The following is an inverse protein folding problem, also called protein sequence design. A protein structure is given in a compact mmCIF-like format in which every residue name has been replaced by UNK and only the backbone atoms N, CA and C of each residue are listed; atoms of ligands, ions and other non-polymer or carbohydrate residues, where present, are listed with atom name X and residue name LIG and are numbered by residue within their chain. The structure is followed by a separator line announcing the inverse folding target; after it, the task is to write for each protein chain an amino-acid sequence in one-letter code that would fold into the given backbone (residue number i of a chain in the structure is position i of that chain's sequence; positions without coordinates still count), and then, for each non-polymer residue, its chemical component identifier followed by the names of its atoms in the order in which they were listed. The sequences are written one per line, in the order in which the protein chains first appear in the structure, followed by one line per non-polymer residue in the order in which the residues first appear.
data_IF_979379340301
#
_entry.id   IF_979379340301
#
_cell.length_a   1.000
_cell.length_b   1.000
_cell.length_c   1.000
_cell.angle_alpha   90.00
_cell.angle_beta   90.00
_cell.angle_gamma   90.00
#
_symmetry.space_group_name_H-M   'P 1'
#
loop_
_entity.id
_entity.type
_entity.pdbx_description
1 polymer ?
#
# COMPACT_ATOMS: atom_id res chain seq x y z
N UNK A 1 -15.83 8.93 -24.87
CA UNK A 1 -16.57 10.16 -23.74
C UNK A 1 -14.82 10.40 -22.78
N UNK A 2 -14.56 11.25 -22.52
CA UNK A 2 -13.43 12.38 -21.85
C UNK A 2 -13.79 11.81 -19.91
N UNK A 3 -13.75 10.97 -19.64
CA UNK A 3 -13.59 10.64 -17.96
C UNK A 3 -12.06 10.43 -17.24
N UNK A 4 -12.22 10.86 -15.87
CA UNK A 4 -11.15 10.92 -14.94
C UNK A 4 -10.55 9.58 -15.29
N UNK A 5 -9.36 9.45 -15.37
CA UNK A 5 -8.25 7.80 -15.65
C UNK A 5 -8.66 7.34 -14.12
N UNK A 6 -8.58 7.93 -13.11
CA UNK A 6 -8.32 7.37 -11.70
C UNK A 6 -7.15 7.04 -11.47
N UNK A 7 -6.46 5.96 -10.88
CA UNK A 7 -4.95 5.44 -10.31
C UNK A 7 -4.68 5.00 -11.95
N UNK A 8 -5.85 4.60 -12.90
CA UNK A 8 -5.10 4.47 -14.32
C UNK A 8 -4.06 4.93 -14.57
N UNK A 9 -3.55 6.31 -14.36
CA UNK A 9 -2.67 7.38 -14.98
C UNK A 9 -1.06 7.05 -14.06
N UNK A 10 -1.50 5.81 -12.91
CA UNK A 10 -0.34 6.15 -12.50
C UNK A 10 1.13 5.44 -13.10
N UNK A 11 1.03 4.86 -14.36
CA UNK A 11 2.05 3.96 -14.57
C UNK A 11 2.47 4.91 -15.13
N UNK A 12 1.92 5.78 -16.14
CA UNK A 12 2.33 6.78 -17.19
C UNK A 12 2.93 8.05 -16.94
N UNK A 13 1.99 8.50 -15.70
CA UNK A 13 2.43 9.86 -15.08
C UNK A 13 3.89 9.46 -13.88
N UNK A 14 3.75 8.85 -12.87
CA UNK A 14 4.45 8.78 -11.59
C UNK A 14 5.76 7.53 -12.00
N UNK A 15 4.87 6.15 -11.92
CA UNK A 15 6.19 5.56 -12.21
C UNK A 15 7.00 5.49 -13.08
N UNK A 16 6.58 5.41 -14.20
CA UNK A 16 7.11 5.07 -15.51
C UNK A 16 8.47 6.24 -15.59
N UNK A 17 7.67 7.04 -15.54
CA UNK A 17 8.44 8.47 -15.41
C UNK A 17 9.76 8.99 -14.28
N UNK A 18 9.41 8.32 -13.20
CA UNK A 18 10.05 8.21 -11.92
C UNK A 18 11.02 7.53 -12.52
N UNK A 19 11.47 6.13 -12.74
CA UNK A 19 12.61 5.69 -12.70
C UNK A 19 12.85 5.72 -14.20
N UNK A 20 12.23 5.95 -15.79
CA UNK A 20 13.19 6.62 -16.79
C UNK A 20 14.12 7.80 -16.34
N UNK A 21 13.46 8.94 -15.46
CA UNK A 21 14.44 9.98 -15.09
C UNK A 21 15.48 9.38 -13.67
N UNK A 22 15.34 8.04 -13.42
CA UNK A 22 16.06 7.32 -12.34
C UNK A 22 15.74 8.41 -11.16
N UNK A 23 14.58 9.15 -10.83
CA UNK A 23 14.69 9.66 -9.70
C UNK A 23 14.13 9.05 -8.77
N UNK A 24 13.57 7.75 -8.75
CA UNK A 24 13.04 6.50 -7.89
C UNK A 24 13.06 5.21 -8.78
N UNK A 25 13.37 4.06 -8.00
CA UNK A 25 13.44 2.89 -8.48
C UNK A 25 12.18 1.80 -7.92
N UNK A 26 12.31 0.59 -8.30
CA UNK A 26 10.82 -0.17 -7.57
C UNK A 26 10.99 -0.37 -6.33
N UNK A 27 12.08 -0.09 -5.91
CA UNK A 27 12.41 -0.18 -4.28
C UNK A 27 12.46 1.37 -3.76
N UNK A 28 12.11 2.19 -4.15
CA UNK A 28 12.04 3.21 -3.03
C UNK A 28 11.47 3.62 -2.76
N UNK A 29 11.42 3.73 -1.15
CA UNK A 29 10.10 3.44 0.00
C UNK A 29 10.12 4.71 0.27
N UNK A 30 8.75 4.96 0.71
CA UNK A 30 7.93 6.16 0.82
C UNK A 30 7.08 5.85 2.10
N UNK A 31 7.05 6.84 3.41
CA UNK A 31 6.56 6.28 4.76
C UNK A 31 4.53 6.63 4.13
N UNK A 32 3.87 5.36 4.12
CA UNK A 32 2.55 5.68 3.69
C UNK A 32 2.03 6.20 5.49
N UNK A 33 1.76 6.96 5.76
CA UNK A 33 1.01 7.78 6.85
C UNK A 33 0.69 8.62 6.25
N UNK A 34 -0.64 9.16 7.27
CA UNK A 34 -1.87 10.26 6.93
C UNK A 34 -0.87 11.25 6.94
N UNK A 35 -1.52 11.65 5.56
CA UNK A 35 -0.82 13.29 5.25
C UNK A 35 -2.27 14.42 5.16
N UNK A 36 -1.50 15.87 5.04
CA UNK A 36 -2.26 16.89 4.93
C UNK A 36 -1.53 17.78 3.72
N UNK A 37 -1.90 17.75 2.80
CA UNK A 37 -1.23 18.44 2.19
C UNK A 37 -1.92 19.58 1.15
N UNK A 38 -3.40 19.67 1.39
CA UNK A 38 -4.08 21.04 0.84
C UNK A 38 -3.73 22.01 1.30
N UNK A 39 -3.38 22.76 0.71
CA UNK A 39 -2.87 24.21 1.40
C UNK A 39 -3.96 24.86 1.64
N UNK A 40 -5.40 25.15 1.32
CA UNK A 40 -6.50 26.06 1.76
C UNK A 40 -7.27 25.09 3.04
N UNK A 41 -7.06 23.76 2.94
CA UNK A 41 -7.47 23.13 3.99
C UNK A 41 -6.10 22.81 4.59
N UNK A 42 -5.43 23.16 5.60
CA UNK A 42 -4.29 22.34 5.97
C UNK A 42 -4.45 21.09 6.92
N UNK A 43 -6.05 21.22 7.63
CA UNK A 43 -6.31 20.34 8.88
C UNK A 43 -7.39 18.91 8.30
N UNK A 44 -7.11 18.69 6.78
CA UNK A 44 -8.00 18.34 5.92
C UNK A 44 -6.98 17.20 5.88
N UNK A 45 -6.94 15.70 5.90
CA UNK A 45 -6.86 14.33 5.59
C UNK A 45 -6.85 14.33 3.85
N UNK A 46 -5.34 14.83 3.91
CA UNK A 46 -5.41 14.14 1.73
C UNK A 46 -3.85 14.28 1.86
N UNK A 47 -3.54 13.37 0.53
CA UNK A 47 -4.50 12.37 -0.16
C UNK A 47 -4.83 11.13 1.17
N UNK A 48 -5.68 10.45 0.28
CA UNK A 48 -6.61 8.82 1.23
C UNK A 48 -6.41 7.45 0.38
N UNK A 49 -5.92 6.79 0.96
CA UNK A 49 -5.61 5.32 0.70
C UNK A 49 -7.36 5.02 0.58
N UNK A 50 -7.31 3.83 -0.72
CA UNK A 50 -9.16 3.75 -0.55
C UNK A 50 -9.48 2.76 0.47
N UNK A 51 -8.67 1.95 1.13
CA UNK A 51 -8.75 1.16 2.16
C UNK A 51 -9.15 1.85 3.51
N UNK A 52 -8.51 3.87 3.45
CA UNK A 52 -8.87 4.34 4.71
C UNK A 52 -8.03 4.04 5.72
N UNK A 53 -6.72 3.61 5.51
CA UNK A 53 -5.59 3.05 5.96
C UNK A 53 -4.14 3.23 5.81
N UNK A 54 -3.38 3.47 6.31
CA UNK A 54 -1.79 3.94 5.95
C UNK A 54 -0.75 2.54 6.90
N UNK A 55 -0.15 2.35 5.82
CA UNK A 55 0.74 1.11 5.46
C UNK A 55 1.87 1.01 6.28
N UNK A 56 2.48 2.59 6.62
CA UNK A 56 3.96 2.66 6.58
C UNK A 56 5.04 2.69 5.65
N UNK A 57 6.08 2.35 5.90
CA UNK A 57 7.02 2.27 4.84
C UNK A 57 6.65 0.93 3.65
N UNK A 58 6.93 1.75 2.53
CA UNK A 58 6.09 1.00 1.24
C UNK A 58 6.67 1.63 0.29
N UNK A 59 7.26 0.36 -0.67
CA UNK A 59 8.00 0.66 -1.75
C UNK A 59 6.85 0.96 -3.19
N UNK A 60 7.99 1.97 -4.03
CA UNK A 60 7.15 2.35 -5.14
C UNK A 60 6.74 1.07 -6.16
N UNK A 61 6.88 -0.44 -6.29
CA UNK A 61 6.69 -1.41 -6.61
C UNK A 61 5.22 -1.60 -5.63
N UNK A 62 4.94 -2.23 -4.15
CA UNK A 62 3.91 -2.17 -3.81
C UNK A 62 3.18 -0.75 -4.08
N UNK A 63 2.92 0.55 -4.00
CA UNK A 63 2.06 1.82 -4.44
C UNK A 63 1.95 1.51 -5.98
N UNK A 64 2.34 0.52 -6.68
CA UNK A 64 1.56 0.83 -7.93
C UNK A 64 1.04 -0.81 -7.88
N UNK A 65 1.08 -1.79 -7.54
CA UNK A 65 0.38 -3.46 -7.44
C UNK A 65 -1.00 -3.17 -6.16
N UNK A 66 -0.78 -2.76 -5.29
CA UNK A 66 -1.70 -2.02 -4.65
C UNK A 66 -2.59 -0.79 -4.57
N UNK A 67 -1.93 -0.34 -5.93
CA UNK A 67 -2.89 0.95 -5.94
C UNK A 67 -2.76 2.26 -4.94
N UNK A 68 -1.81 1.98 -4.02
CA UNK A 68 -1.55 2.86 -3.20
C UNK A 68 -1.62 4.61 -3.35
N UNK A 69 -2.45 5.13 -3.21
CA UNK A 69 -2.97 6.77 -3.47
C UNK A 69 -1.57 7.54 -2.21
N UNK A 70 -1.57 7.48 -1.29
CA UNK A 70 -0.10 8.27 -0.81
C UNK A 70 0.84 8.23 -0.95
N UNK A 71 1.41 6.69 -1.51
CA UNK A 71 2.72 6.02 -1.91
C UNK A 71 2.81 7.29 -3.11
N UNK A 72 1.90 7.08 -4.62
CA UNK A 72 2.14 7.59 -5.55
C UNK A 72 2.23 9.18 -5.76
N UNK A 73 1.24 9.52 -4.62
CA UNK A 73 1.49 11.25 -4.25
C UNK A 73 2.29 11.73 -3.89
N UNK A 74 2.84 11.10 -2.89
CA UNK A 74 4.11 11.28 -2.29
C UNK A 74 5.61 10.72 -3.29
N UNK A 75 5.44 9.69 -4.31
CA UNK A 75 6.55 10.20 -4.84
C UNK A 75 6.33 10.94 -5.94
N UNK A 76 5.00 11.39 -6.41
CA UNK A 76 5.17 12.76 -7.37
C UNK A 76 5.49 13.37 -6.75
N UNK A 77 5.47 14.19 -4.99
CA UNK A 77 5.82 15.50 -4.70
C UNK A 77 6.96 15.46 -4.14
N UNK A 78 7.66 14.63 -3.93
CA UNK A 78 8.81 14.28 -3.42
C UNK A 78 10.34 14.36 -4.20
N UNK A 79 9.70 13.44 -5.38
CA UNK A 79 11.02 12.34 -6.27
C UNK A 79 10.97 12.91 -7.96
N UNK A 80 9.53 13.20 -8.12
CA UNK A 80 9.56 13.26 -9.69
C UNK A 80 9.03 14.46 -10.21
N UNK A 81 8.18 15.11 -9.33
CA UNK A 81 8.14 16.31 -9.91
C UNK A 81 7.25 16.28 -10.46
N UNK A 82 6.05 17.48 -10.72
CA UNK A 82 5.02 17.38 -11.28
C UNK A 82 5.54 17.54 -13.05
N UNK A 83 6.50 18.66 -13.34
CA UNK A 83 7.31 18.96 -14.80
C UNK A 83 7.63 18.22 -15.58
N UNK A 84 8.04 16.70 -14.38
CA UNK A 84 8.87 15.93 -15.50
C UNK A 84 7.17 14.71 -15.36
N UNK A 85 6.29 14.63 -14.64
CA UNK A 85 5.39 13.91 -14.63
C UNK A 85 4.18 14.38 -16.01
N UNK A 86 4.48 15.87 -16.52
CA UNK A 86 3.00 16.15 -16.82
C UNK A 86 4.13 16.22 -18.61
N UNK A 87 5.59 16.30 -18.49
CA UNK A 87 6.28 16.07 -20.12
C UNK A 87 6.43 14.55 -20.40
N UNK A 88 6.32 13.73 -19.32
CA UNK A 88 6.53 12.41 -19.90
C UNK A 88 4.58 12.32 -20.56
N UNK A 89 3.83 12.49 -19.84
CA UNK A 89 2.32 12.60 -20.49
C UNK A 89 2.17 13.26 -21.82
N UNK A 90 2.87 14.20 -22.02
CA UNK A 90 2.71 15.19 -23.31
C UNK A 90 3.30 14.44 -24.08
N UNK A 91 4.50 13.94 -24.30
CA UNK A 91 5.08 12.84 -24.98
C UNK A 91 4.40 11.73 -25.15
N UNK A 92 3.36 11.31 -24.24
CA UNK A 92 2.12 10.38 -24.42
C UNK A 92 1.14 10.72 -25.65
N UNK A 93 1.28 11.72 -26.10
CA UNK A 93 -0.05 12.10 -26.78
C UNK A 93 -1.37 13.08 -25.66
N UNK A 94 -0.85 13.54 -24.44
CA UNK A 94 -1.64 13.85 -23.18
C UNK A 94 -1.17 14.79 -23.01
N UNK A 95 -1.82 16.21 -23.55
CA UNK A 95 -1.05 17.72 -22.85
C UNK A 95 -1.68 18.24 -21.98
N UNK A 96 -1.63 17.45 -20.76
CA UNK A 96 -1.61 18.31 -19.36
C UNK A 96 -0.72 19.22 -18.98
N UNK A 97 0.38 19.59 -19.39
CA UNK A 97 1.31 20.81 -18.76
C UNK A 97 0.77 21.84 -17.79
N UNK A 98 -0.53 22.21 -17.71
CA UNK A 98 -1.06 23.15 -16.99
C UNK A 98 -1.33 22.93 -15.83
N UNK A 99 -1.58 22.15 -15.52
CA UNK A 99 -2.54 21.15 -14.80
C UNK A 99 -1.22 20.71 -13.77
N UNK A 100 -1.06 22.18 -12.89
CA UNK A 100 -0.09 21.97 -11.79
C UNK A 100 -0.37 21.57 -10.58
N UNK A 101 -0.42 20.19 -10.14
CA UNK A 101 -1.51 20.57 -9.04
C UNK A 101 -1.48 18.76 -8.60
N UNK A 102 -1.15 18.09 -7.32
CA UNK A 102 -1.08 17.00 -6.91
C UNK A 102 -1.95 16.17 -6.60
N UNK A 103 -3.29 16.76 -7.12
CA UNK A 103 -4.34 15.46 -7.72
C UNK A 103 -4.21 14.73 -8.54
N UNK A 104 -3.36 15.24 -9.90
CA UNK A 104 -3.54 14.22 -11.03
C UNK A 104 -2.75 13.16 -10.65
N UNK A 105 -2.03 12.68 -9.64
CA UNK A 105 -1.30 11.31 -8.79
C UNK A 105 -2.53 10.56 -9.14
N UNK A 106 -3.36 11.11 -8.58
CA UNK A 106 -4.60 9.63 -8.44
C UNK A 106 -5.57 10.07 -9.79
N UNK A 107 -5.20 10.57 -10.76
CA UNK A 107 -6.18 11.29 -12.07
C UNK A 107 -7.06 12.00 -11.82
N UNK A 108 -7.11 12.86 -10.94
CA UNK A 108 -7.90 13.98 -10.65
C UNK A 108 -7.70 15.29 -11.79
N UNK A 109 -7.28 15.33 -13.23
CA UNK A 109 -7.32 15.97 -13.72
C UNK A 109 -8.78 17.31 -13.90
N UNK A 110 -8.53 18.29 -14.82
CA UNK A 110 -9.41 19.11 -15.15
C UNK A 110 -10.36 18.75 -16.41
N UNK A 111 -9.43 18.17 -17.19
CA UNK A 111 -9.95 17.05 -18.50
C UNK A 111 -9.67 16.00 -17.95
N UNK A 112 -10.61 14.82 -18.42
CA UNK A 112 -10.60 13.65 -18.33
C UNK A 112 -10.00 12.79 -19.95
N UNK A 113 -9.39 11.73 -20.00
CA UNK A 113 -8.78 11.22 -20.98
C UNK A 113 -10.03 10.16 -21.53
N UNK A 114 -9.64 9.84 -22.82
CA UNK A 114 -10.59 8.71 -23.51
C UNK A 114 -9.82 7.51 -23.58
N UNK A 115 -10.53 6.30 -23.81
CA UNK A 115 -9.88 5.27 -23.68
C UNK A 115 -9.31 4.84 -24.63
N UNK A 116 -9.24 5.47 -25.92
CA UNK A 116 -7.85 5.63 -27.04
C UNK A 116 -6.79 6.39 -26.64
N UNK A 117 -6.85 7.53 -25.69
CA UNK A 117 -5.58 8.31 -25.45
C UNK A 117 -4.92 7.27 -24.27
N UNK A 118 -5.77 6.82 -23.40
CA UNK A 118 -5.04 6.03 -22.37
C UNK A 118 -4.69 4.98 -23.20
N UNK A 119 -5.12 3.74 -24.17
CA UNK A 119 -4.55 2.69 -24.97
C UNK A 119 -3.33 3.08 -25.80
N UNK A 120 -3.44 4.55 -25.94
CA UNK A 120 -2.33 4.82 -27.47
C UNK A 120 -1.09 5.35 -25.91
N UNK A 121 -1.17 5.63 -24.74
CA UNK A 121 -0.56 6.08 -23.73
C UNK A 121 0.35 4.63 -22.81
N UNK A 122 -0.47 3.72 -22.77
CA UNK A 122 0.20 2.25 -22.25
C UNK A 122 0.96 1.43 -23.49
N UNK A 123 0.77 1.95 -25.27
CA UNK A 123 1.74 1.06 -26.04
C UNK A 123 2.80 1.22 -25.99
N UNK A 124 3.54 2.24 -24.95
CA UNK A 124 5.08 1.97 -24.69
C UNK A 124 5.61 0.89 -23.96
N UNK A 125 4.69 0.35 -23.30
CA UNK A 125 4.79 -0.83 -22.76
C UNK A 125 5.22 -2.09 -23.09
N UNK A 126 3.83 -2.40 -23.97
CA UNK A 126 3.77 -3.43 -24.80
C UNK A 126 4.75 -3.22 -26.11
N UNK A 127 5.32 -2.04 -26.29
CA UNK A 127 6.70 -1.69 -27.50
C UNK A 127 7.51 -1.16 -26.94
N UNK A 128 8.10 -1.66 -26.00
CA UNK A 128 9.49 -1.33 -25.75
C UNK A 128 10.15 0.30 -25.58
N UNK A 129 8.81 1.05 -25.16
CA UNK A 129 9.28 2.05 -24.95
C UNK A 129 9.09 2.93 -26.11
N UNK A 130 8.22 2.11 -27.41
CA UNK A 130 8.04 3.24 -27.88
C UNK A 130 6.32 3.51 -28.61
N UNK A 131 6.26 4.76 -27.90
CA UNK A 131 4.91 5.31 -28.40
C UNK A 131 4.49 5.55 -29.80
N UNK A 132 3.17 4.80 -30.40
CA UNK A 132 2.71 5.22 -31.57
C UNK A 132 1.78 6.31 -31.87
N UNK A 133 1.70 7.31 -32.40
CA UNK A 133 0.46 7.54 -32.32
C UNK A 133 -0.69 6.82 -33.01
N UNK A 134 -1.95 7.14 -32.90
CA UNK A 134 -3.11 6.14 -33.08
C UNK A 134 -3.37 6.21 -34.75
N UNK A 135 -3.58 5.70 -35.15
CA UNK A 135 -4.05 5.49 -36.68
C UNK A 135 -5.10 4.56 -37.21
N UNK A 136 -6.06 5.36 -37.76
CA UNK A 136 -7.06 4.47 -38.32
C UNK A 136 -7.31 3.81 -39.90
N UNK A 137 -6.18 4.45 -40.88
CA UNK A 137 -5.81 4.10 -42.25
C UNK A 137 -4.58 4.50 -42.68
N UNK A 138 -3.52 3.27 -43.01
CA UNK A 138 -2.50 3.57 -43.61
C UNK A 138 -2.44 3.61 -45.24
N UNK A 139 -3.32 3.64 -45.89
CA UNK A 139 -3.47 3.85 -47.10
C UNK A 139 -5.30 4.39 -47.88
N UNK A 140 -5.45 5.34 -48.52
CA UNK A 140 -6.88 5.70 -49.24
C UNK A 140 -6.06 5.70 -50.80
N UNK A 141 -6.74 4.69 -51.93
CA UNK A 141 -6.81 4.86 -52.76
C UNK A 141 -8.45 5.14 -54.02
N UNK A 142 -7.91 5.58 -55.14
CA UNK A 142 -9.09 5.57 -55.97
C UNK A 142 -9.41 4.47 -56.61
N UNK A 143 -11.08 4.26 -57.93
CA UNK A 143 -11.23 3.19 -58.13
C UNK A 143 -9.97 2.69 -59.53
N UNK A 144 -8.76 3.75 -59.66
CA UNK A 144 -8.09 3.47 -60.81
C UNK A 144 -6.47 2.49 -60.00
N UNK A 145 -6.71 2.45 -58.55
CA UNK A 145 -5.62 1.72 -57.95
C UNK A 145 -4.43 2.77 -57.49
N UNK A 146 -5.12 3.85 -57.74
CA UNK A 146 -4.18 5.11 -57.47
C UNK A 146 -3.95 5.87 -55.74
N UNK A 147 -2.95 5.75 -55.59
CA UNK A 147 -3.00 5.85 -54.13
C UNK A 147 -3.19 7.88 -53.87
N UNK A 148 -3.77 7.97 -52.76
CA UNK A 148 -4.57 9.62 -52.78
C UNK A 148 -3.93 9.88 -51.56
N UNK A 149 -3.76 8.84 -50.37
CA UNK A 149 -3.33 9.22 -49.17
C UNK A 149 -2.76 8.02 -48.60
N UNK A 150 -1.33 8.28 -48.30
CA UNK A 150 -0.06 7.26 -47.51
C UNK A 150 0.29 8.43 -46.32
N UNK A 151 -0.27 7.60 -45.19
CA UNK A 151 -0.11 7.73 -44.13
C UNK A 151 1.28 7.20 -43.45
N UNK A 152 2.15 7.88 -42.89
CA UNK A 152 3.50 7.22 -42.00
C UNK A 152 3.33 7.14 -40.41
N UNK A 153 3.50 6.09 -39.63
CA UNK A 153 3.27 6.06 -37.97
C UNK A 153 4.20 7.42 -37.72
N UNK A 154 3.76 8.03 -37.11
CA UNK A 154 4.04 8.81 -36.28
C UNK A 154 4.86 8.06 -34.40
N UNK A 155 6.24 7.99 -34.50
CA UNK A 155 6.58 7.37 -33.38
C UNK A 155 8.00 7.93 -32.57
N UNK A 156 7.49 8.05 -31.00
CA UNK A 156 9.04 8.15 -30.38
C UNK A 156 9.00 7.98 -29.30
N UNK A 157 10.34 7.45 -29.23
CA UNK A 157 10.88 6.66 -27.91
C UNK A 157 10.84 7.60 -26.51
N UNK A 158 9.55 7.44 -25.56
CA UNK A 158 8.93 7.93 -24.61
C UNK A 158 9.95 7.24 -23.40
N UNK A 159 9.96 6.02 -22.90
CA UNK A 159 10.96 5.39 -21.80
C UNK A 159 12.05 4.31 -22.70
N UNK A 160 13.12 4.40 -21.70
CA UNK A 160 13.88 2.93 -22.31
C UNK A 160 14.07 1.88 -22.28
N UNK A 161 13.66 1.22 -22.74
CA UNK A 161 13.89 -0.60 -22.66
C UNK A 161 14.09 -0.91 -21.25
N UNK A 162 14.81 -0.48 -20.40
CA UNK A 162 14.87 -0.55 -19.03
C UNK A 162 14.08 -0.37 -18.65
N UNK A 163 13.38 0.92 -18.33
CA UNK A 163 12.22 0.97 -17.92
C UNK A 163 11.11 0.26 -17.91
N UNK A 164 10.77 -0.08 -19.19
CA UNK A 164 9.74 -0.67 -20.02
C UNK A 164 9.80 -2.16 -19.20
N UNK A 165 11.27 -3.06 -19.11
CA UNK A 165 11.26 -3.98 -18.41
C UNK A 165 11.20 -4.45 -16.71
N UNK A 166 11.13 -3.07 -16.08
CA UNK A 166 11.23 -3.26 -15.24
C UNK A 166 9.78 -2.99 -14.11
N UNK A 167 8.66 -1.98 -15.40
CA UNK A 167 7.68 -1.66 -15.22
C UNK A 167 7.09 -2.52 -15.69
N UNK A 168 7.33 -3.37 -16.67
CA UNK A 168 6.41 -4.44 -16.81
C UNK A 168 7.00 -5.93 -15.68
N UNK A 169 7.65 -5.38 -15.33
CA UNK A 169 7.39 -6.71 -14.10
C UNK A 169 6.76 -6.01 -12.64
N UNK A 170 6.69 -4.90 -13.11
CA UNK A 170 5.96 -4.31 -11.28
C UNK A 170 4.19 -4.63 -11.77
N UNK A 171 4.18 -4.27 -13.45
CA UNK A 171 2.19 -4.11 -13.46
C UNK A 171 1.87 -5.72 -13.56
N UNK A 172 3.13 -6.39 -13.93
CA UNK A 172 2.44 -7.94 -14.02
C UNK A 172 2.35 -8.31 -12.53
N UNK A 173 2.61 -7.98 -11.49
CA UNK A 173 2.30 -7.99 -9.85
C UNK A 173 0.52 -7.18 -9.71
N UNK A 174 0.67 -6.39 -10.58
CA UNK A 174 -1.00 -5.89 -10.99
C UNK A 174 -1.57 -7.35 -10.97
N UNK A 175 -1.75 -7.84 -11.77
CA UNK A 175 -2.59 -9.18 -12.33
C UNK A 175 -2.56 -10.56 -11.79
N UNK A 176 -1.12 -10.57 -10.77
CA UNK A 176 -0.80 -11.96 -10.38
C UNK A 176 -1.26 -11.94 -8.93
N UNK A 177 -1.16 -10.54 -8.63
CA UNK A 177 -1.24 -10.43 -6.49
C UNK A 177 -2.05 -9.33 -6.31
N UNK A 178 -1.91 -8.27 -7.06
CA UNK A 178 -2.41 -6.76 -6.88
C UNK A 178 -4.07 -6.79 -7.10
N UNK A 179 -3.98 -5.74 -7.83
CA UNK A 179 -5.28 -4.75 -7.86
C UNK A 179 -6.57 -5.76 -9.05
N UNK A 180 -5.96 -6.38 -9.81
CA UNK A 180 -6.10 -6.95 -11.02
C UNK A 180 -6.49 -8.60 -11.06
N UNK A 181 -5.97 -8.83 -10.05
CA UNK A 181 -5.86 -10.91 -9.56
C UNK A 181 -7.06 -11.34 -9.63
N UNK A 182 -7.95 -12.13 -9.56
CA UNK A 182 -7.17 -12.81 -11.11
C UNK A 182 -7.43 -12.39 -12.03
N UNK A 183 -8.99 -11.85 -12.12
CA UNK A 183 -9.00 -11.35 -13.89
C UNK A 183 -8.57 -10.73 -14.77
N UNK A 184 -7.33 -10.21 -14.24
CA UNK A 184 -6.14 -9.63 -15.43
C UNK A 184 -5.69 -10.64 -15.77
N UNK A 185 -5.66 -11.96 -15.86
CA UNK A 185 -4.69 -13.06 -16.50
C UNK A 185 -5.20 -13.77 -17.31
N UNK A 186 -4.68 -13.47 -18.21
CA UNK A 186 -5.23 -14.44 -19.84
C UNK A 186 -4.50 -15.28 -20.32
N UNK A 187 -5.89 -16.45 -19.84
CA UNK A 187 -5.69 -18.25 -20.65
C UNK A 187 -6.55 -18.45 -21.28
N UNK A 188 -6.63 -19.92 -21.69
CA UNK A 188 -7.56 -20.74 -22.67
C UNK A 188 -6.80 -21.79 -22.83
N UNK A 189 -7.65 -22.51 -23.36
CA UNK A 189 -7.49 -23.97 -23.80
C UNK A 189 -7.23 -24.37 -24.93
N UNK A 190 -5.74 -24.91 -25.38
CA UNK A 190 -5.54 -24.99 -27.01
C UNK A 190 -6.38 -26.40 -27.49
N UNK A 191 -6.19 -27.03 -28.56
CA UNK A 191 -7.14 -27.57 -29.54
C UNK A 191 -6.43 -29.17 -28.23
N UNK A 192 -5.53 -29.24 -27.66
CA UNK A 192 -5.13 -30.36 -27.18
C UNK A 192 -5.88 -30.43 -25.41
N UNK A 193 -6.89 -29.02 -25.11
CA UNK A 193 -7.45 -28.61 -24.36
C UNK A 193 -6.33 -28.54 -22.87
N UNK A 194 -4.85 -28.34 -23.76
CA UNK A 194 -3.43 -27.51 -22.65
C UNK A 194 -4.13 -26.43 -22.04
N UNK A 195 -4.05 -25.79 -21.00
CA UNK A 195 -4.27 -24.31 -20.32
C UNK A 195 -2.83 -23.81 -21.10
N UNK A 196 -3.36 -22.26 -22.04
CA UNK A 196 -2.02 -21.85 -22.79
C UNK A 196 -2.46 -20.53 -21.17
N UNK A 197 -1.29 -20.05 -20.58
CA UNK A 197 -1.33 -18.68 -20.30
C UNK A 197 -0.26 -18.16 -20.84
N UNK A 198 -1.13 -16.85 -21.36
CA UNK A 198 -0.40 -15.52 -21.81
C UNK A 198 -0.02 -14.29 -21.15
N UNK A 199 1.45 -14.27 -21.11
CA UNK A 199 1.72 -13.06 -20.23
C UNK A 199 1.11 -11.91 -20.26
N UNK A 200 0.38 -11.04 -19.06
CA UNK A 200 -0.49 -10.18 -19.41
C UNK A 200 -0.01 -9.15 -17.82
N UNK A 201 -0.24 -7.68 -18.34
CA UNK A 201 0.37 -6.62 -16.99
C UNK A 201 -0.96 -5.46 -17.39
N UNK A 202 -1.01 -4.92 -16.59
CA UNK A 202 -1.81 -3.56 -16.30
C UNK A 202 -1.87 -2.84 -15.50
N UNK A 203 -2.87 -1.62 -15.09
CA UNK A 203 -3.51 -1.29 -13.73
C UNK A 203 -5.39 -0.75 -13.67
N UNK A 204 -5.48 -0.94 -13.11
CA UNK A 204 -6.90 -0.98 -12.94
C UNK A 204 -6.61 0.79 -12.21
N UNK A 205 -8.30 1.72 -12.24
CA UNK A 205 -8.34 2.58 -12.41
C UNK A 205 -9.61 2.70 -11.95
N UNK A 206 -9.94 4.00 -10.27
CA UNK A 206 -10.97 4.07 -9.76
C UNK A 206 -10.96 5.86 -9.66
N UNK A 207 -12.08 5.87 -10.31
CA UNK A 207 -12.20 7.72 -9.72
C UNK A 207 -13.07 7.83 -8.20
N UNK A 208 -13.22 9.19 -7.68
CA UNK A 208 -14.08 9.49 -6.33
C UNK A 208 -15.46 8.51 -6.59
N UNK A 209 -16.28 7.70 -5.48
CA UNK A 209 -17.25 7.95 -5.65
C UNK A 209 -17.75 6.86 -6.89
N UNK A 210 -16.98 6.12 -7.45
CA UNK A 210 -16.87 4.97 -7.79
C UNK A 210 -17.33 5.20 -9.63
N UNK A 211 -17.32 6.18 -9.70
CA UNK A 211 -17.65 6.89 -10.85
C UNK A 211 -17.66 6.39 -11.96
N UNK A 212 -16.30 6.10 -12.28
CA UNK A 212 -15.42 5.63 -13.48
C UNK A 212 -14.68 4.41 -13.00
N UNK A 213 -15.16 3.16 -13.70
CA UNK A 213 -13.88 2.07 -13.94
C UNK A 213 -12.96 2.05 -14.85
N UNK A 214 -11.85 1.44 -14.55
CA UNK A 214 -11.13 1.56 -15.73
C UNK A 214 -10.31 0.78 -15.46
N UNK A 215 -9.68 -0.23 -16.52
CA UNK A 215 -8.79 -1.21 -16.79
C UNK A 215 -7.91 -0.77 -18.02
N UNK A 216 -6.11 -0.57 -17.70
CA UNK A 216 -5.65 0.10 -18.60
C UNK A 216 -4.72 -1.32 -18.83
N UNK A 217 -4.72 -2.77 -19.32
CA UNK A 217 -3.75 -3.76 -19.64
C UNK A 217 -3.27 -4.00 -21.20
N UNK A 218 -2.19 -4.98 -20.90
CA UNK A 218 -1.91 -5.36 -22.19
C UNK A 218 -0.84 -6.78 -22.16
N UNK A 219 -0.63 -7.47 -23.41
CA UNK A 219 0.26 -8.12 -23.49
C UNK A 219 1.35 -8.38 -24.29
N UNK A 220 2.26 -9.08 -24.81
CA UNK A 220 3.33 -8.59 -25.68
C UNK A 220 2.80 -8.79 -27.22
N UNK A 221 1.48 -8.70 -27.33
CA UNK A 221 0.61 -8.34 -28.43
C UNK A 221 -0.06 -7.77 -28.71
N UNK A 222 -0.63 -7.13 -27.97
CA UNK A 222 -1.89 -6.38 -27.68
C UNK A 222 -2.13 -5.38 -26.57
N UNK A 223 -2.44 -4.14 -26.96
CA UNK A 223 -2.73 -2.83 -25.81
C UNK A 223 -4.16 -3.08 -25.55
N UNK A 224 -5.49 -3.21 -24.55
CA UNK A 224 -6.39 -3.36 -24.58
C UNK A 224 -6.84 -2.56 -23.43
N UNK A 225 -8.07 -1.27 -23.08
CA UNK A 225 -8.14 -0.33 -22.44
C UNK A 225 -9.52 -0.59 -22.55
N UNK A 226 -10.46 -0.78 -21.10
CA UNK A 226 -11.96 -0.83 -21.03
C UNK A 226 -12.35 0.21 -20.20
N UNK A 227 -12.99 0.95 -20.57
CA UNK A 227 -13.87 1.16 -19.08
C UNK A 227 -15.37 1.32 -19.03
N UNK A 228 -15.93 1.38 -18.24
CA UNK A 228 -16.99 1.22 -17.69
C UNK A 228 -17.31 2.36 -16.61
N UNK A 229 -18.66 2.79 -16.57
CA UNK A 229 -19.40 3.70 -16.33
C UNK A 229 -20.98 4.17 -16.69
N UNK A 230 -21.54 5.17 -15.93
CA UNK A 230 -22.94 6.16 -16.39
C UNK A 230 -22.42 6.95 -17.82
N UNK A 231 -23.21 6.93 -18.69
CA UNK A 231 -23.11 8.76 -19.45
C UNK A 231 -23.42 9.79 -18.29
N UNK A 232 -24.03 9.75 -17.57
CA UNK A 232 -23.97 10.52 -16.37
C UNK A 232 -22.93 10.34 -15.45
N UNK A 233 -22.55 11.07 -14.67
CA UNK A 233 -21.59 11.00 -13.78
C UNK A 233 -22.32 10.42 -12.01
N UNK A 234 -22.64 9.25 -12.34
CA UNK A 234 -23.25 8.54 -10.86
C UNK A 234 -22.82 7.51 -10.57
N UNK A 235 -23.16 7.11 -9.47
CA UNK A 235 -22.33 5.86 -8.58
C UNK A 235 -22.23 4.47 -9.33
N UNK A 236 -21.29 4.05 -9.63
CA UNK A 236 -21.50 2.59 -10.12
C UNK A 236 -21.84 1.57 -9.32
N UNK A 237 -22.63 0.41 -9.60
CA UNK A 237 -23.42 0.09 -8.09
C UNK A 237 -21.98 -1.25 -7.96
N UNK A 238 -22.20 -1.83 -6.84
CA UNK A 238 -21.68 -2.34 -5.91
C UNK A 238 -21.02 -3.69 -7.08
N UNK A 239 -21.90 -4.42 -7.39
CA UNK A 239 -21.75 -5.78 -8.24
C UNK A 239 -21.19 -5.18 -9.83
N UNK A 240 -21.08 -3.83 -9.77
CA UNK A 240 -20.46 -3.45 -11.56
C UNK A 240 -19.18 -3.03 -11.37
N UNK A 241 -18.30 -2.64 -10.20
CA UNK A 241 -17.24 -2.14 -9.66
C UNK A 241 -16.16 -2.68 -10.65
N UNK A 242 -16.21 -4.03 -10.80
CA UNK A 242 -14.97 -5.27 -12.24
C UNK A 242 -15.42 -5.29 -13.14
N UNK A 243 -16.23 -4.56 -13.32
CA UNK A 243 -17.12 -4.71 -15.44
C UNK A 243 -15.70 -3.98 -15.87
N UNK A 244 -15.07 -2.83 -16.20
CA UNK A 244 -14.46 -2.18 -16.52
C UNK A 244 -12.92 -3.84 -16.76
N UNK A 245 -12.45 -4.53 -15.51
CA UNK A 245 -11.95 -5.57 -16.03
C UNK A 245 -12.46 -6.94 -16.73
N UNK A 246 -13.67 -6.75 -16.35
CA UNK A 246 -14.27 -8.29 -16.96
C UNK A 246 -14.03 -8.11 -18.56
N UNK A 247 -14.89 -7.22 -18.87
CA UNK A 247 -14.87 -6.87 -19.94
C UNK A 247 -13.38 -6.90 -20.77
N UNK A 248 -12.33 -6.12 -20.45
CA UNK A 248 -11.32 -6.47 -21.06
C UNK A 248 -10.77 -7.69 -21.20
N UNK A 249 -10.89 -8.71 -20.00
CA UNK A 249 -10.39 -10.09 -19.91
C UNK A 249 -11.26 -10.85 -20.94
N UNK A 250 -12.27 -10.69 -21.22
CA UNK A 250 -12.98 -11.57 -21.97
C UNK A 250 -12.64 -11.13 -23.27
N UNK A 251 -12.83 -9.88 -23.44
CA UNK A 251 -12.34 -9.44 -25.37
C UNK A 251 -10.72 -10.24 -25.21
N UNK A 252 -9.83 -9.73 -24.52
CA UNK A 252 -8.68 -10.26 -24.73
C UNK A 252 -8.10 -11.87 -24.82
N UNK A 253 -9.09 -12.24 -23.84
CA UNK A 253 -8.85 -13.78 -24.20
C UNK A 253 -9.90 -14.81 -25.14
N UNK A 254 -10.40 -13.50 -26.14
CA UNK A 254 -10.71 -14.04 -27.31
C UNK A 254 -10.36 -13.64 -28.47
N UNK A 255 -9.10 -12.94 -28.51
CA UNK A 255 -8.39 -12.42 -29.25
C UNK A 255 -7.14 -12.77 -29.16
N UNK A 256 -6.93 -13.77 -27.88
CA UNK A 256 -5.52 -14.52 -27.99
C UNK A 256 -5.85 -15.89 -27.90
N UNK A 257 -6.93 -16.16 -28.14
CA UNK A 257 -7.41 -17.82 -28.66
C UNK A 257 -6.38 -18.45 -29.48
N UNK A 258 -5.44 -19.37 -29.56
CA UNK A 258 -4.56 -19.74 -30.57
C UNK A 258 -2.68 -19.01 -30.70
N UNK A 259 -2.62 -18.49 -29.95
CA UNK A 259 -1.52 -17.35 -29.91
C UNK A 259 -0.77 -17.74 -29.20
N UNK A 260 0.51 -18.26 -29.23
CA UNK A 260 1.75 -18.82 -28.53
C UNK A 260 1.63 -18.27 -27.28
N UNK A 261 1.78 -18.39 -26.44
CA UNK A 261 2.86 -17.68 -24.74
C UNK A 261 4.38 -17.32 -25.37
N UNK A 262 4.56 -16.26 -25.25
CA UNK A 262 5.42 -15.28 -25.40
C UNK A 262 5.57 -14.64 -24.09
N UNK A 263 7.09 -14.11 -23.59
CA UNK A 263 6.95 -12.59 -22.28
C UNK A 263 7.67 -11.71 -23.45
N UNK A 264 6.89 -11.17 -22.15
CA UNK A 264 7.15 -9.59 -22.76
C UNK A 264 8.91 -9.25 -23.39
N UNK A 265 9.60 -10.11 -22.80
CA UNK A 265 11.08 -9.65 -23.46
C UNK A 265 11.87 -11.28 -22.82
N UNK A 266 12.45 -11.77 -24.35
CA UNK A 266 12.96 -12.61 -24.73
C UNK A 266 14.44 -12.62 -23.40
N UNK A 267 14.61 -11.83 -23.37
CA UNK A 267 16.24 -11.41 -22.47
C UNK A 267 16.04 -9.95 -21.56
N UNK A 268 17.03 -10.25 -20.97
CA UNK A 268 17.00 -9.06 -19.88
C UNK A 268 17.98 -8.11 -20.78
N UNK A 269 17.10 -6.71 -20.89
CA UNK A 269 17.86 -5.64 -21.56
C UNK A 269 19.40 -5.48 -20.98
N UNK A 270 20.29 -5.01 -21.63
CA UNK A 270 21.61 -4.67 -21.25
C UNK A 270 21.39 -3.41 -20.09
N UNK A 271 22.41 -3.22 -19.20
CA UNK A 271 22.14 -2.54 -18.15
C UNK A 271 21.20 -2.63 -17.11
N UNK A 272 20.83 -3.51 -17.05
CA UNK A 272 19.60 -3.98 -15.29
C UNK A 272 20.43 -4.79 -14.99
N UNK A 273 20.56 -4.56 -13.61
CA UNK A 273 21.10 -6.11 -12.66
C UNK A 273 20.36 -5.58 -11.49
N UNK A 274 20.69 -6.89 -10.77
CA UNK A 274 19.69 -7.20 -9.43
C UNK A 274 20.08 -7.18 -8.16
N UNK A 275 19.67 -6.50 -7.05
CA UNK A 275 20.12 -6.96 -5.54
C UNK A 275 18.90 -7.33 -4.76
N UNK A 276 19.48 -7.97 -3.48
CA UNK A 276 18.43 -8.39 -2.51
C UNK A 276 18.12 -7.23 -1.80
N UNK A 277 16.96 -7.10 -1.76
CA UNK A 277 16.69 -5.60 -0.68
C UNK A 277 15.51 -5.78 -0.08
N UNK A 278 15.79 -5.37 1.20
CA UNK A 278 14.69 -5.01 2.04
C UNK A 278 13.46 -4.17 1.57
N UNK A 279 12.03 -4.75 1.46
CA UNK A 279 11.19 -4.23 1.39
C UNK A 279 10.52 -3.11 2.07
N UNK A 280 10.98 -2.88 3.36
CA UNK A 280 10.50 -1.82 4.28
C UNK A 280 11.64 -0.72 4.00
N UNK A 281 12.80 -1.21 3.61
CA UNK A 281 14.28 0.26 3.27
C UNK A 281 14.25 0.13 2.54
N UNK A 282 14.44 -0.47 0.94
CA UNK A 282 14.93 -0.32 -0.40
C UNK A 282 16.49 -0.12 -0.56
N UNK A 283 17.26 -1.03 0.51
CA UNK A 283 18.11 -0.87 0.61
C UNK A 283 18.74 -2.70 1.01
N UNK A 284 20.12 -3.04 0.75
CA UNK A 284 20.50 -4.71 0.77
C UNK A 284 20.23 -4.74 2.17
N UNK A 285 19.28 -6.59 1.70
CA UNK A 285 18.56 -6.59 3.04
C UNK A 285 19.74 -7.51 3.71
N UNK A 286 19.65 -7.49 5.06
CA UNK A 286 20.13 -8.12 6.56
C UNK A 286 19.19 -9.37 6.94
N UNK A 287 20.27 -10.00 7.81
CA UNK A 287 19.36 -11.47 8.03
C UNK A 287 18.34 -11.33 8.92
N UNK A 288 18.72 -9.59 9.59
CA UNK A 288 17.55 -9.69 10.62
C UNK A 288 16.00 -9.07 9.44
N UNK A 289 15.75 -8.76 7.91
CA UNK A 289 14.80 -8.61 7.75
C UNK A 289 14.51 -9.87 7.28
N UNK A 290 15.04 -10.86 7.37
CA UNK A 290 14.80 -12.10 7.08
C UNK A 290 13.78 -12.87 8.17
N UNK A 291 13.49 -12.57 9.04
CA UNK A 291 13.31 -12.91 10.54
C UNK A 291 12.42 -12.01 11.18
N UNK A 292 11.97 -11.14 9.94
CA UNK A 292 11.03 -10.43 10.51
C UNK A 292 9.56 -10.69 10.85
N UNK A 293 8.76 -10.67 12.05
CA UNK A 293 7.67 -11.37 12.46
C UNK A 293 6.56 -11.25 11.26
N UNK A 294 6.22 -10.50 10.52
CA UNK A 294 5.46 -10.60 9.19
C UNK A 294 5.87 -11.27 8.21
N UNK A 295 6.63 -12.52 8.58
CA UNK A 295 7.62 -12.91 7.05
C UNK A 295 8.55 -12.05 6.20
N UNK A 296 9.73 -12.84 6.31
CA UNK A 296 10.73 -12.49 5.41
C UNK A 296 10.07 -11.38 4.21
N UNK A 297 10.96 -10.15 5.30
CA UNK A 297 11.09 -8.77 4.21
C UNK A 297 11.71 -8.08 3.13
N UNK A 298 12.20 -9.48 2.27
CA UNK A 298 13.77 -9.37 1.37
C UNK A 298 12.93 -10.23 -0.23
N UNK A 299 13.22 -9.19 -1.02
CA UNK A 299 12.89 -9.43 -2.21
C UNK A 299 14.14 -9.22 -3.54
N UNK A 300 14.56 -10.30 -4.25
CA UNK A 300 15.25 -9.38 -5.40
C UNK A 300 14.53 -8.41 -6.33
N UNK A 301 15.17 -7.24 -6.20
CA UNK A 301 14.81 -6.55 -7.38
C UNK A 301 15.42 -6.33 -8.51
N UNK A 302 15.22 -5.48 -9.72
CA UNK A 302 15.80 -4.77 -10.51
C UNK A 302 15.84 -3.57 -10.60
N UNK A 303 16.89 -3.22 -11.01
CA UNK A 303 17.67 -1.68 -11.27
C UNK A 303 18.04 -1.21 -13.09
N UNK A 304 17.94 -0.18 -13.10
CA UNK A 304 18.86 0.47 -14.03
C UNK A 304 20.33 0.32 -13.45
N UNK A 305 21.44 -0.13 -14.37
CA UNK A 305 22.63 0.32 -13.48
C UNK A 305 23.08 1.31 -13.12
N UNK A 306 23.48 1.66 -11.80
CA UNK A 306 24.06 2.92 -10.96
C UNK A 306 22.76 3.44 -10.47
N UNK A 307 21.49 2.66 -10.03
CA UNK A 307 20.55 3.15 -9.09
C UNK A 307 20.00 2.38 -8.32
N UNK A 308 21.15 1.29 -8.72
CA UNK A 308 20.79 0.24 -7.41
C UNK A 308 21.47 0.48 -5.92
N UNK A 309 21.29 -0.13 -4.58
CA UNK A 309 21.92 0.45 -4.09
C UNK A 309 23.15 -0.14 -3.52
N UNK A 310 24.37 0.13 -3.31
CA UNK A 310 25.65 -0.42 -2.90
C UNK A 310 25.57 -1.57 -2.19
N UNK A 311 26.35 -2.35 -1.95
CA UNK A 311 26.59 -3.70 -1.37
C UNK A 311 26.84 -3.39 0.25
N UNK A 312 27.18 -2.02 0.47
CA UNK A 312 27.38 -1.57 2.41
C UNK A 312 26.27 -0.70 2.59
N UNK A 313 25.26 -0.60 1.46
CA UNK A 313 23.73 0.33 1.97
C UNK A 313 23.05 -0.84 2.31
N UNK A 314 23.05 -1.35 3.78
CA UNK A 314 22.14 -2.18 4.40
C UNK A 314 21.59 -2.15 4.74
N UNK A 315 19.66 -2.58 4.99
CA UNK A 315 19.29 -1.83 5.58
C UNK A 315 19.39 -1.62 7.43
N UNK A 316 19.25 -0.58 8.44
CA UNK A 316 18.78 -0.12 9.08
C UNK A 316 17.69 -0.11 9.86
N UNK A 317 16.76 -0.36 8.81
CA UNK A 317 14.87 -0.37 9.32
C UNK A 317 15.57 -1.51 10.42
N UNK A 318 15.13 -2.72 10.16
CA UNK A 318 15.44 -4.11 11.06
C UNK A 318 16.23 -3.97 12.03
N UNK A 319 15.70 -4.27 13.26
CA UNK A 319 16.77 -4.15 14.61
C UNK A 319 16.50 -5.21 15.40
N UNK A 320 17.51 -5.65 16.20
CA UNK A 320 17.10 -7.16 16.77
C UNK A 320 17.35 -6.02 18.10
N UNK A 321 16.30 -6.42 19.54
CA UNK A 321 16.23 -6.03 20.61
C UNK A 321 15.93 -7.28 22.25
N UNK A 322 16.51 -6.59 22.80
CA UNK A 322 15.86 -7.90 24.09
C UNK A 322 14.44 -7.02 24.46
N UNK A 323 13.58 -7.82 24.69
CA UNK A 323 12.44 -8.06 25.16
C UNK A 323 12.09 -8.48 26.35
N UNK A 324 11.02 -7.96 27.12
CA UNK A 324 10.39 -8.74 28.29
C UNK A 324 8.88 -9.23 28.03
N UNK A 325 8.90 -10.39 28.14
CA UNK A 325 7.37 -11.13 28.08
C UNK A 325 6.27 -10.56 28.91
N UNK A 326 7.16 -10.16 30.21
CA UNK A 326 5.76 -9.62 31.23
C UNK A 326 5.56 -8.86 30.99
N UNK A 327 5.83 -7.42 30.30
CA UNK A 327 5.26 -6.18 30.36
C UNK A 327 5.32 -5.77 28.64
N UNK A 328 4.03 -5.21 28.46
CA UNK A 328 3.56 -5.04 27.07
C UNK A 328 2.88 -3.28 27.21
N UNK A 329 3.18 -2.66 25.82
CA UNK A 329 2.22 -1.53 25.96
C UNK A 329 0.93 -1.60 25.57
N UNK A 330 0.28 -0.34 25.20
CA UNK A 330 -1.01 -0.37 25.10
C UNK A 330 -1.05 -0.62 23.53
N UNK A 331 -0.44 -1.28 22.60
CA UNK A 331 -0.67 -1.44 21.31
C UNK A 331 -0.32 -3.68 21.07
N UNK A 332 -0.27 -3.57 22.57
CA UNK A 332 0.50 -5.00 22.95
C UNK A 332 2.04 -5.20 22.47
N UNK A 333 2.97 -4.52 22.36
CA UNK A 333 4.30 -4.74 21.96
C UNK A 333 5.26 -4.94 23.40
N UNK A 334 5.93 -6.06 23.48
CA UNK A 334 6.43 -6.23 24.54
C UNK A 334 7.60 -5.29 24.48
N UNK A 335 7.54 -4.28 26.03
CA UNK A 335 8.78 -3.99 26.05
C UNK A 335 10.02 -4.19 26.22
N UNK A 336 11.17 -3.09 26.16
CA UNK A 336 12.78 -3.22 26.39
C UNK A 336 12.33 -4.05 27.34
N UNK A 337 14.05 -5.15 27.40
CA UNK A 337 14.06 -5.13 28.78
C UNK A 337 15.27 -4.36 29.62
N UNK A 338 14.85 -4.82 31.27
CA UNK A 338 15.71 -3.67 31.50
C UNK A 338 16.89 -4.83 32.37
N UNK A 339 18.01 -4.40 32.99
CA UNK A 339 18.82 -5.27 33.88
C UNK A 339 18.35 -6.13 34.94
N UNK A 340 16.91 -5.42 35.12
CA UNK A 340 16.31 -6.27 36.65
C UNK A 340 15.09 -7.30 35.79
N UNK A 341 14.76 -7.45 34.55
CA UNK A 341 14.07 -8.13 34.03
C UNK A 341 14.57 -9.84 34.30
N UNK A 342 14.26 -10.90 34.67
CA UNK A 342 14.51 -12.50 34.95
C UNK A 342 15.02 -12.82 33.51
N UNK A 343 16.08 -13.92 33.43
CA UNK A 343 16.38 -14.44 32.02
C UNK A 343 15.12 -15.09 31.81
N UNK A 344 14.22 -15.91 32.11
CA UNK A 344 13.16 -16.71 31.82
C UNK A 344 12.34 -15.53 31.13
N UNK A 345 11.82 -14.45 31.40
CA UNK A 345 11.16 -13.48 30.87
C UNK A 345 12.08 -12.56 29.80
N UNK A 346 13.18 -12.87 29.18
CA UNK A 346 13.86 -12.11 28.16
C UNK A 346 13.79 -12.71 26.71
N UNK A 347 13.41 -12.21 25.99
CA UNK A 347 12.83 -12.74 24.30
C UNK A 347 13.65 -12.27 23.41
N UNK A 348 14.62 -12.34 22.19
CA UNK A 348 15.43 -11.94 21.36
C UNK A 348 14.15 -11.65 20.33
N UNK A 349 13.76 -10.77 20.02
CA UNK A 349 13.26 -10.13 19.19
C UNK A 349 13.95 -9.21 17.87
N UNK A 350 13.28 -9.06 16.30
CA UNK A 350 13.01 -8.60 15.76
C UNK A 350 11.60 -7.75 15.12
N UNK A 351 12.37 -5.99 15.34
CA UNK A 351 11.48 -5.43 15.08
C UNK A 351 11.99 -4.18 13.76
N UNK A 352 11.21 -3.61 13.68
CA UNK A 352 11.25 -2.03 12.59
C UNK A 352 11.65 -1.01 13.61
N UNK A 353 12.78 -0.02 13.32
CA UNK A 353 13.13 1.14 13.57
C UNK A 353 12.63 2.43 12.49
N UNK A 354 11.86 2.89 12.58
CA UNK A 354 11.70 3.90 11.38
C UNK A 354 12.50 5.08 11.22
N UNK A 355 12.50 5.16 10.15
CA UNK A 355 13.70 5.96 9.82
C UNK A 355 13.83 7.94 10.08
N UNK A 356 11.99 8.03 10.34
CA UNK A 356 11.81 9.16 11.03
C UNK A 356 10.40 8.47 11.68
N UNK A 357 11.01 9.47 12.82
CA UNK A 357 9.51 9.01 14.01
C UNK A 357 8.26 9.47 13.42
N UNK A 358 7.10 8.62 13.85
CA UNK A 358 5.66 8.79 13.05
C UNK A 358 5.27 9.33 14.31
N UNK A 359 5.01 11.23 13.91
CA UNK A 359 4.19 11.72 15.25
C UNK A 359 2.70 12.05 14.65
N UNK A 360 1.64 11.74 15.09
CA UNK A 360 0.63 11.73 14.61
C UNK A 360 0.69 13.40 14.86
N UNK A 361 -0.26 14.33 13.70
CA UNK A 361 -0.43 15.23 13.28
C UNK A 361 -1.10 16.02 14.53
N UNK A 362 -2.59 15.06 14.43
CA UNK A 362 -3.70 15.21 15.37
C UNK A 362 -3.78 14.18 16.46
N UNK A 363 -4.39 14.28 17.50
CA UNK A 363 -4.47 13.29 18.92
C UNK A 363 -4.98 12.03 18.35
N UNK A 364 -6.14 11.73 17.47
CA UNK A 364 -6.92 10.88 16.96
C UNK A 364 -6.14 10.25 15.92
N UNK A 365 -4.91 10.85 15.52
CA UNK A 365 -4.86 10.32 14.00
C UNK A 365 -4.30 8.65 14.37
N UNK A 366 -5.02 7.42 13.29
CA UNK A 366 -4.21 6.24 13.79
C UNK A 366 -2.72 6.29 13.08
N UNK A 367 -2.37 5.27 13.89
CA UNK A 367 -0.97 4.61 13.32
C UNK A 367 -0.69 3.92 12.16
N UNK A 368 0.27 4.17 11.17
CA UNK A 368 0.74 3.02 10.66
C UNK A 368 0.12 1.69 10.76
N UNK A 369 -0.23 0.67 10.17
CA UNK A 369 -0.24 -0.30 10.12
C UNK A 369 1.07 -1.07 10.41
N UNK A 370 2.26 -0.89 10.02
CA UNK A 370 3.67 -1.65 10.45
C UNK A 370 3.82 -0.85 11.92
N UNK A 371 3.32 0.28 12.57
CA UNK A 371 3.54 0.39 13.88
C UNK A 371 4.10 -0.82 15.02
N UNK A 372 3.04 -1.45 15.11
CA UNK A 372 2.85 -2.90 15.73
C UNK A 372 4.12 -3.37 15.87
N UNK A 373 4.67 -3.45 14.94
CA UNK A 373 6.18 -3.84 14.55
C UNK A 373 7.70 -2.75 14.82
N UNK A 374 6.93 -1.44 14.83
CA UNK A 374 8.47 -1.15 15.73
C UNK A 374 8.60 -0.70 16.91
N UNK A 375 10.38 -1.30 17.17
CA UNK A 375 10.63 -1.26 18.58
C UNK A 375 9.87 -0.33 19.60
N UNK A 376 9.72 -0.61 20.47
CA UNK A 376 9.20 0.57 22.00
C UNK A 376 10.54 1.42 22.44
N UNK A 377 10.90 2.26 21.47
CA UNK A 377 12.10 2.95 21.37
C UNK A 377 11.97 3.67 22.76
N UNK A 378 12.46 3.62 24.34
CA UNK A 378 12.74 4.26 25.14
C UNK A 378 11.74 3.82 25.95
N UNK A 379 10.63 3.12 26.06
CA UNK A 379 9.28 1.95 26.60
C UNK A 379 10.63 0.98 27.15
N UNK A 380 10.83 1.26 28.42
CA UNK A 380 11.56 -0.45 28.77
C UNK A 380 10.60 -0.77 29.87
N UNK A 381 10.88 -2.35 30.31
CA UNK A 381 9.83 -2.55 31.33
C UNK A 381 9.18 -2.43 32.66
N UNK A 382 7.79 -2.09 33.23
CA UNK A 382 7.43 -1.42 33.63
C UNK A 382 7.26 -2.87 34.74
N UNK A 383 7.40 -3.68 34.56
CA UNK A 383 6.98 -4.86 35.66
C UNK A 383 8.12 -5.09 36.76
N UNK A 384 9.16 -5.14 36.08
CA UNK A 384 10.18 -5.74 37.02
C UNK A 384 11.25 -4.18 36.92
N UNK A 385 11.58 -3.68 38.10
CA UNK A 385 12.91 -2.91 38.79
C UNK A 385 13.51 -3.31 39.46
N UNK A 386 13.90 -2.49 40.07
CA UNK A 386 15.04 -2.67 41.20
C UNK A 386 15.29 -3.06 42.65
N UNK A 387 13.54 -3.27 42.89
CA UNK A 387 13.25 -3.39 44.56
C UNK A 387 13.61 -2.72 45.17
N UNK A 388 12.71 -1.15 45.00
CA UNK A 388 12.48 -1.05 46.42
C UNK A 388 11.84 -1.78 47.22
N UNK A 389 12.51 -2.40 48.34
CA UNK A 389 12.19 -3.59 49.17
C UNK A 389 11.87 -3.13 50.23
N UNK A 390 10.08 -2.06 49.80
CA UNK A 390 9.13 -1.87 51.07
C UNK A 390 8.67 -3.23 51.66
N UNK A 391 9.81 -3.57 52.83
CA UNK A 391 9.51 -4.75 53.78
C UNK A 391 7.55 -4.44 53.43
N UNK A 392 7.13 -5.81 53.84
CA UNK A 392 5.50 -5.30 54.37
C UNK A 392 5.28 -5.12 55.14
N UNK A 393 4.74 -3.89 55.42
CA UNK A 393 4.03 -3.48 56.74
C UNK A 393 3.52 -4.76 57.90
N UNK A 394 4.34 -5.04 58.31
CA UNK A 394 4.08 -6.08 59.53
C UNK A 394 2.84 -5.48 60.32
N UNK A 395 1.77 -5.37 60.29
CA UNK A 395 0.83 -4.94 61.49
C UNK A 395 0.87 -5.12 62.56
N UNK A 396 1.91 -4.96 63.44
CA UNK A 396 2.13 -5.53 64.79
C UNK A 396 0.51 -5.39 65.58
N UNK A 397 0.52 -6.59 65.56
CA UNK A 397 -0.91 -6.93 66.38
C UNK A 397 -0.02 -6.69 67.63
N UNK A 398 -0.91 -5.11 68.46
CA UNK A 398 -0.62 -4.86 69.93
C UNK A 398 -1.47 -5.93 70.69
N UNK A 399 -1.25 -6.59 71.50
CA UNK A 399 -2.64 -7.32 72.27
C UNK A 399 -2.80 -5.86 73.04
N UNK A 400 -4.31 -5.54 73.01
CA UNK A 400 -5.22 -5.21 74.21
C UNK A 400 -4.85 -5.60 75.42
N UNK A 401 -4.42 -4.97 76.48
CA UNK A 401 -4.01 -5.13 77.94
C UNK A 401 -5.38 -5.22 78.15
N UNK A 402 -6.09 -5.99 78.98
CA UNK A 402 -7.73 -5.29 79.73
C UNK A 402 -7.51 -4.95 81.15
N UNK A 403 -6.60 -4.26 81.45
CA UNK A 403 -6.62 -3.71 83.35
C UNK A 403 -6.28 -1.87 82.76
N UNK A 404 -6.84 -1.70 82.27
CA UNK A 404 -7.11 0.24 82.27
C UNK A 404 -8.69 0.43 82.96
N UNK A 405 -8.84 0.64 83.95
CA UNK A 405 -10.03 1.41 84.39
C UNK A 405 -10.30 2.76 84.21
N UNK A 406 -11.77 2.98 83.74
CA UNK A 406 -12.09 4.44 83.54
C UNK A 406 -11.57 5.35 84.66
N UNK A 407 -11.27 6.55 84.22
CA UNK A 407 -11.06 7.43 85.20
C UNK A 407 -11.19 8.75 83.72
N UNK A 408 -12.02 9.93 83.98
CA UNK A 408 -12.15 11.37 83.48
C UNK A 408 -11.61 11.86 82.08
N UNK A 409 -13.26 11.71 80.93
CA UNK A 409 -13.16 12.79 80.04
C UNK A 409 -14.17 14.13 80.23
N UNK A 410 -13.89 15.08 80.13
CA UNK A 410 -14.38 16.33 80.04
C UNK A 410 -15.85 16.39 78.95
N UNK A 411 -16.54 17.13 79.20
CA UNK A 411 -17.85 17.11 78.66
C UNK A 411 -17.38 18.13 76.88
N UNK A 412 -18.17 17.92 75.89
CA UNK A 412 -18.38 18.59 74.87
C UNK A 412 -18.75 18.51 73.51
N UNK A 413 -19.92 17.81 73.35
CA UNK A 413 -20.34 17.44 71.75
C UNK A 413 -22.06 17.66 72.16
N UNK A 414 -22.21 18.68 70.78
CA UNK A 414 -23.33 18.92 70.55
C UNK A 414 -24.22 17.48 69.68
N UNK A 415 -25.40 17.66 69.45
CA UNK A 415 -26.18 16.20 68.55
C UNK A 415 -25.80 16.45 66.87
N UNK A 416 -25.82 15.21 66.27
CA UNK A 416 -25.23 15.17 64.75
C UNK A 416 -27.30 15.36 64.36
N UNK A 417 -27.32 15.01 63.10
CA UNK A 417 -28.62 14.51 62.10
C UNK A 417 -28.71 13.34 61.67
N UNK A 418 -30.00 12.54 61.59
CA UNK A 418 -30.14 11.42 61.52
C UNK A 418 -29.94 10.62 60.11
N UNK A 419 -30.20 9.20 60.57
CA UNK A 419 -29.84 8.02 59.40
C UNK A 419 -31.22 7.99 58.74
N UNK A 420 -30.91 7.80 57.12
CA UNK A 420 -32.05 6.69 56.31
C UNK A 420 -31.48 5.96 55.71
N UNK A 421 -32.33 5.13 55.57
CA UNK A 421 -32.56 2.83 55.07
C UNK A 421 -31.24 3.18 54.16
N UNK A 422 -30.93 2.06 53.97
CA UNK A 422 -30.42 1.64 53.49
C UNK A 422 -31.06 0.22 53.61
N UNK A 423 -31.87 -0.72 52.51
CA UNK A 423 -32.50 -1.72 52.36
C UNK A 423 -32.04 -2.93 52.38
N UNK A 424 -32.25 -4.36 52.57
CA UNK A 424 -31.81 -5.61 52.71
C UNK A 424 -31.59 -6.30 51.24
N UNK A 425 -30.56 -7.07 51.01
CA UNK A 425 -30.29 -7.11 49.50
C UNK A 425 -31.13 -8.70 49.06
N UNK A 426 -30.76 -8.48 47.82
CA UNK A 426 -31.26 -9.89 46.25
C UNK A 426 -29.92 -10.43 46.33
N UNK A 427 -30.61 -12.12 45.97
CA UNK A 427 -30.17 -13.14 45.79
C UNK A 427 -29.53 -13.32 44.46
N UNK A 428 -28.18 -14.20 44.53
CA UNK A 428 -27.40 -14.77 43.93
C UNK A 428 -28.30 -16.26 42.70
N UNK A 429 -28.26 -15.89 41.30
CA UNK A 429 -28.60 -16.95 40.43
C UNK A 429 -27.42 -17.23 39.45
N UNK A 430 -26.90 -18.45 39.71
CA UNK A 430 -26.00 -18.92 38.61
C UNK A 430 -26.68 -19.70 37.19
N UNK A 431 -26.02 -19.82 36.11
CA UNK A 431 -26.50 -20.47 35.35
C UNK A 431 -25.49 -20.08 34.30
N UNK A 432 -24.50 -21.24 34.32
CA UNK A 432 -23.53 -21.91 33.19
C UNK A 432 -24.18 -22.28 31.33
N UNK A 433 -23.51 -21.54 30.65
CA UNK A 433 -23.42 -22.58 29.64
C UNK A 433 -23.94 -21.44 28.24
N UNK A 434 -23.00 -20.74 27.11
CA UNK A 434 -22.82 -20.36 26.20
C UNK A 434 -21.37 -20.15 25.55
N UNK A 435 -21.12 -21.48 24.98
CA UNK A 435 -20.65 -21.86 24.44
C UNK A 435 -20.37 -20.48 22.78
N UNK A 436 -19.02 -20.18 22.21
CA UNK A 436 -19.05 -19.04 21.56
C UNK A 436 -17.95 -19.80 20.07
N UNK A 437 -17.72 -20.97 20.09
CA UNK A 437 -17.15 -21.88 19.12
C UNK A 437 -17.56 -22.34 17.67
N UNK A 438 -17.23 -21.99 16.72
CA UNK A 438 -17.91 -23.21 15.72
C UNK A 438 -18.95 -22.03 14.65
N UNK A 439 -18.42 -21.84 13.39
CA UNK A 439 -19.89 -21.44 12.63
C UNK A 439 -19.14 -21.33 10.93
N UNK A 440 -18.21 -21.19 10.47
CA UNK A 440 -17.35 -20.99 8.98
C UNK A 440 -18.67 -21.62 7.99
N UNK A 441 -19.84 -20.92 6.91
CA UNK A 441 -19.72 -21.95 5.39
C UNK A 441 -20.53 -20.55 5.38
N UNK A 442 -20.33 -20.23 4.37
CA UNK A 442 -20.99 -19.66 2.79
C UNK A 442 -21.83 -21.22 2.20
N UNK A 443 -22.79 -21.52 1.71
CA UNK A 443 -23.25 -19.92 0.68
C UNK A 443 -24.87 -20.34 0.52
N UNK A 444 -25.36 -19.41 -0.47
CA UNK A 444 -26.59 -19.41 -1.29
C UNK A 444 -26.27 -18.00 -2.02
#
# INVERSE_FOLDING_TARGET
AERPPGSAIKPILIYGPGIDSKAITAATVVDDVKQYLLHDKPQQEWPRNVEKRNYGLTTARIGVFKSRNVVATLLLKDYVGLPTALDYLNKLGIDRQNEQYLSIAMGGFNKGMTPLEMAAAFTPFANKGIYTKPMFFTEVKDNSGKTIISVKPERNQVFSEQTVFIMDDILQDVVTKGTAYPEGIIEYKDSEDKKVVIPSAGKTGTTDSDKDKWFCGFTPYYVGVSWYGYDKAVEIQKEEKYNALLIWNAVMNKIHEGLPSVPFFENTPPNIVKRTICIDSGKIATDLCRKDPRGGRVREEYFIEGTEPTYSDTCKVHVEYQACTASQDAQKRHLLATEYCPFETLVLKVGIKRPVEYKPAFPNDPYPADSIYEIPEGEFCTVHDSGLLIPPIVEDYIPIDPTIEEENLPEGVPDGPSSEDIGDPIEQENWDGINWDEGNSNPD
#
